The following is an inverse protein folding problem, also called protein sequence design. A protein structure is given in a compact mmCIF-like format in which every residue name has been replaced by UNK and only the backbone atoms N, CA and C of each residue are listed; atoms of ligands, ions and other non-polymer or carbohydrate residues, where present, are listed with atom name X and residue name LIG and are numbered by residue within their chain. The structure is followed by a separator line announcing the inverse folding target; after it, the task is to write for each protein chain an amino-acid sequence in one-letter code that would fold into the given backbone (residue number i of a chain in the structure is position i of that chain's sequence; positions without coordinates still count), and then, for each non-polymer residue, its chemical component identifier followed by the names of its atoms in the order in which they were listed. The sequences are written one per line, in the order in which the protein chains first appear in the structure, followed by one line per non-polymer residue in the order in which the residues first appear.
data_IF_618063447121
#
_entry.id   IF_618063447121
#
_cell.length_a   1.000
_cell.length_b   1.000
_cell.length_c   1.000
_cell.angle_alpha   90.00
_cell.angle_beta   90.00
_cell.angle_gamma   90.00
#
_symmetry.space_group_name_H-M   'P 1'
#
loop_
_entity.id
_entity.type
_entity.pdbx_description
1 polymer ?
#
# COMPACT_ATOMS: atom_id res chain seq x y z
N UNK A 1 -51.21 -50.39 12.45
CA UNK A 1 -52.12 -50.61 14.30
C UNK A 1 -51.17 -51.08 15.19
N UNK A 2 -50.92 -50.16 16.21
CA UNK A 2 -49.82 -50.54 17.16
C UNK A 2 -49.57 -48.68 18.10
N UNK A 3 -49.59 -49.32 19.23
CA UNK A 3 -50.02 -48.27 20.45
C UNK A 3 -49.14 -48.17 21.52
N UNK A 4 -48.50 -46.91 22.38
CA UNK A 4 -48.38 -46.77 23.38
C UNK A 4 -47.14 -45.57 23.97
N UNK A 5 -47.11 -44.52 23.98
CA UNK A 5 -47.86 -43.97 25.54
C UNK A 5 -46.42 -44.27 26.55
N UNK A 6 -46.19 -43.38 27.08
CA UNK A 6 -46.51 -41.72 28.20
C UNK A 6 -45.62 -41.22 28.96
N UNK A 7 -45.25 -39.84 29.03
CA UNK A 7 -45.90 -38.67 29.24
C UNK A 7 -45.11 -37.36 29.74
N UNK A 8 -45.76 -36.20 29.77
CA UNK A 8 -45.22 -35.02 30.45
C UNK A 8 -44.51 -34.58 29.51
N UNK A 9 -44.62 -32.86 29.05
CA UNK A 9 -45.71 -31.67 29.41
C UNK A 9 -44.48 -30.53 30.23
N UNK A 10 -45.10 -29.26 29.99
CA UNK A 10 -46.05 -28.91 29.56
C UNK A 10 -46.14 -27.63 28.35
N UNK A 11 -46.33 -26.85 27.83
CA UNK A 11 -47.87 -26.54 27.41
C UNK A 11 -47.59 -24.60 27.95
N UNK A 12 -48.19 -24.16 27.31
CA UNK A 12 -48.93 -23.46 25.96
C UNK A 12 -49.82 -22.70 25.64
N UNK A 13 -49.98 -21.67 25.08
CA UNK A 13 -50.75 -20.19 24.83
C UNK A 13 -50.62 -19.84 26.27
N UNK A 14 -51.78 -18.26 26.41
CA UNK A 14 -52.29 -17.48 25.32
C UNK A 14 -52.06 -15.92 25.72
N UNK A 15 -52.51 -15.06 24.45
CA UNK A 15 -52.74 -13.55 24.74
C UNK A 15 -51.78 -12.85 25.22
N UNK A 16 -52.10 -11.73 25.00
CA UNK A 16 -52.74 -10.67 24.57
C UNK A 16 -51.81 -9.37 23.34
N UNK A 17 -53.29 -8.46 23.04
CA UNK A 17 -53.01 -7.07 22.23
C UNK A 17 -52.30 -6.26 21.97
N UNK A 18 -51.42 -5.40 20.89
CA UNK A 18 -51.53 -4.34 20.28
C UNK A 18 -50.97 -3.64 21.45
N UNK A 19 -49.98 -2.33 21.38
CA UNK A 19 -49.98 -0.96 21.36
C UNK A 19 -48.84 -0.68 20.19
N UNK A 20 -49.26 1.23 19.70
CA UNK A 20 -48.03 2.04 18.66
C UNK A 20 -47.12 2.43 19.47
N UNK A 21 -46.14 2.85 18.26
CA UNK A 21 -45.18 3.71 18.14
C UNK A 21 -44.79 4.56 19.18
N UNK A 22 -44.40 5.59 19.63
CA UNK A 22 -43.32 6.64 19.76
C UNK A 22 -42.99 6.39 21.25
N UNK A 23 -41.43 6.85 21.26
CA UNK A 23 -40.71 7.73 22.16
C UNK A 23 -39.76 6.53 23.25
N UNK A 24 -38.86 6.62 23.46
CA UNK A 24 -37.52 7.10 23.14
C UNK A 24 -36.17 6.87 24.09
N UNK A 25 -35.64 6.15 23.81
CA UNK A 25 -34.54 6.31 24.42
C UNK A 25 -32.81 6.95 24.24
N UNK A 26 -32.66 7.78 24.82
CA UNK A 26 -31.30 7.97 24.70
C UNK A 26 -30.34 7.55 24.14
N UNK A 27 -30.05 6.23 25.28
CA UNK A 27 -28.70 5.50 24.90
C UNK A 27 -28.46 4.72 23.57
N UNK A 28 -30.01 4.14 22.98
CA UNK A 28 -29.34 3.35 21.58
C UNK A 28 -29.11 4.13 20.34
N UNK A 29 -28.82 5.84 20.50
CA UNK A 29 -28.52 7.24 19.65
C UNK A 29 -27.20 6.99 20.07
N UNK A 30 -26.67 7.23 21.85
CA UNK A 30 -25.72 6.76 21.93
C UNK A 30 -24.65 5.74 21.36
N UNK A 31 -24.85 4.95 20.79
CA UNK A 31 -24.30 3.41 20.92
C UNK A 31 -23.98 3.64 19.55
N UNK A 32 -25.16 4.19 18.40
CA UNK A 32 -25.10 4.51 16.86
C UNK A 32 -24.29 5.59 16.73
N UNK A 33 -24.53 6.86 17.44
CA UNK A 33 -23.37 7.98 17.43
C UNK A 33 -22.35 7.71 17.63
N UNK A 34 -21.61 6.65 18.54
CA UNK A 34 -20.44 6.61 18.67
C UNK A 34 -19.66 5.82 17.87
N UNK A 35 -20.20 4.68 17.09
CA UNK A 35 -20.09 4.26 15.92
C UNK A 35 -19.89 5.40 14.36
N UNK A 36 -20.75 6.13 14.64
CA UNK A 36 -20.37 7.02 13.79
C UNK A 36 -19.63 7.70 14.07
N UNK A 37 -18.81 8.25 14.98
CA UNK A 37 -18.33 8.86 15.77
C UNK A 37 -16.88 8.30 15.47
N UNK A 38 -16.79 6.88 15.70
CA UNK A 38 -15.46 6.21 15.87
C UNK A 38 -15.24 6.57 14.01
N UNK A 39 -16.36 6.22 13.26
CA UNK A 39 -15.93 6.56 11.64
C UNK A 39 -15.93 7.82 11.54
N UNK A 40 -16.21 9.03 11.96
CA UNK A 40 -15.93 10.14 11.81
C UNK A 40 -15.07 11.06 11.94
N UNK A 41 -14.25 10.47 13.38
CA UNK A 41 -12.63 10.71 13.60
C UNK A 41 -11.80 10.35 12.31
N UNK A 42 -11.89 9.09 11.81
CA UNK A 42 -11.69 8.97 10.76
C UNK A 42 -11.24 9.79 9.42
N UNK A 43 -11.53 11.34 9.82
CA UNK A 43 -11.35 12.29 8.61
C UNK A 43 -9.49 12.32 8.25
N UNK A 44 -9.31 12.57 7.26
CA UNK A 44 -7.79 12.22 6.76
C UNK A 44 -7.56 10.77 6.63
N UNK A 45 -7.84 9.72 6.54
CA UNK A 45 -7.69 8.33 6.40
C UNK A 45 -6.69 8.16 5.61
N UNK A 46 -5.14 7.75 5.52
CA UNK A 46 -3.95 7.45 4.44
C UNK A 46 -3.93 6.05 5.11
N UNK A 47 -4.51 5.32 3.56
CA UNK A 47 -4.16 3.52 3.58
C UNK A 47 -2.98 3.53 4.22
N UNK A 48 -2.51 2.65 5.07
CA UNK A 48 -1.45 1.96 5.31
C UNK A 48 -0.82 0.49 4.84
N UNK A 49 0.29 0.89 4.20
CA UNK A 49 1.04 -0.57 3.46
C UNK A 49 1.89 -0.95 4.76
N UNK A 50 1.71 -2.49 5.21
CA UNK A 50 2.49 -2.52 5.93
C UNK A 50 3.18 -3.94 5.43
N UNK A 51 4.94 -3.22 4.82
CA UNK A 51 5.54 -3.75 4.15
C UNK A 51 6.28 -4.29 5.34
N UNK A 52 6.90 -6.08 4.89
CA UNK A 52 7.36 -7.02 6.07
C UNK A 52 8.38 -6.63 6.67
N UNK A 53 8.90 -5.45 6.54
CA UNK A 53 10.04 -4.65 7.11
C UNK A 53 9.90 -3.72 8.28
N UNK A 54 9.29 -3.61 9.42
CA UNK A 54 9.07 -1.95 10.27
C UNK A 54 8.45 -1.22 9.52
N UNK A 55 8.01 -0.36 8.46
CA UNK A 55 7.71 0.91 7.90
C UNK A 55 6.66 0.35 7.58
N UNK A 56 5.23 1.96 7.73
CA UNK A 56 3.96 1.92 7.32
C UNK A 56 4.46 3.00 6.57
N UNK A 57 4.00 2.21 4.97
CA UNK A 57 3.94 3.43 3.71
C UNK A 57 2.89 3.68 3.66
N UNK A 58 2.36 5.29 3.51
CA UNK A 58 1.21 5.56 3.76
C UNK A 58 0.53 5.87 2.23
N UNK A 59 -0.32 5.45 1.73
CA UNK A 59 -1.12 5.57 0.13
C UNK A 59 -2.18 6.14 0.84
N UNK A 60 -2.40 7.25 0.03
CA UNK A 60 -3.59 8.36 0.21
C UNK A 60 -5.03 7.01 -0.16
N UNK A 61 -6.26 7.45 0.23
CA UNK A 61 -7.14 6.61 -1.02
C UNK A 61 -7.23 7.14 -2.04
N UNK A 62 -7.09 8.65 -2.46
CA UNK A 62 -7.16 9.46 -3.23
C UNK A 62 -6.48 9.00 -4.30
N UNK A 63 -5.19 7.85 -3.66
CA UNK A 63 -3.90 7.33 -4.68
C UNK A 63 -4.94 6.28 -4.90
N UNK A 64 -4.93 5.64 -3.61
CA UNK A 64 -5.77 3.91 -4.52
C UNK A 64 -6.41 4.11 -5.59
N UNK A 65 -7.53 4.91 -5.27
CA UNK A 65 -8.83 5.12 -6.19
C UNK A 65 -8.03 5.20 -8.06
N UNK A 66 -7.21 6.13 -7.83
CA UNK A 66 -6.41 6.40 -9.05
C UNK A 66 -5.94 5.20 -9.83
N UNK A 67 -4.91 4.57 -8.96
CA UNK A 67 -4.57 3.56 -9.18
C UNK A 67 -5.63 2.47 -9.72
N UNK A 68 -6.79 2.08 -8.99
CA UNK A 68 -7.64 1.38 -9.24
C UNK A 68 -8.30 1.50 -10.72
N UNK A 69 -8.71 3.02 -10.98
CA UNK A 69 -9.11 3.44 -12.19
C UNK A 69 -8.32 3.25 -13.37
N UNK A 70 -6.56 3.62 -12.90
CA UNK A 70 -6.24 3.21 -14.25
C UNK A 70 -5.55 1.68 -14.37
N UNK A 71 -5.86 1.08 -13.42
CA UNK A 71 -5.66 -0.58 -13.90
C UNK A 71 -6.97 -0.77 -14.66
N UNK A 72 -8.11 -0.47 -13.78
CA UNK A 72 -9.34 -0.89 -14.80
C UNK A 72 -8.97 -0.48 -16.23
N UNK A 73 -9.00 0.48 -16.61
CA UNK A 73 -9.04 1.27 -17.66
C UNK A 73 -7.55 0.81 -18.90
N UNK A 74 -6.26 0.28 -18.14
CA UNK A 74 -5.63 -0.02 -18.67
C UNK A 74 -5.46 -1.54 -18.87
N UNK A 75 -6.07 -2.04 -18.33
CA UNK A 75 -6.25 -3.56 -19.13
C UNK A 75 -7.65 -3.63 -20.50
N UNK A 76 -8.71 -2.51 -19.74
CA UNK A 76 -9.73 -2.93 -20.96
C UNK A 76 -9.57 -2.01 -22.51
N UNK A 77 -8.25 -1.64 -22.01
CA UNK A 77 -7.52 -0.88 -23.75
C UNK A 77 -7.03 -2.48 -24.47
N UNK A 78 -7.12 -3.51 -24.03
CA UNK A 78 -6.21 -4.77 -24.62
C UNK A 78 -7.92 -5.55 -25.61
N UNK A 79 -7.59 -5.87 -26.64
CA UNK A 79 -8.54 -6.25 -27.73
C UNK A 79 -8.87 -8.07 -27.08
N UNK A 80 -8.14 -8.73 -26.28
CA UNK A 80 -8.63 -9.75 -25.74
C UNK A 80 -9.20 -9.47 -24.48
N UNK A 81 -9.46 -8.81 -23.76
CA UNK A 81 -9.69 -8.29 -22.44
C UNK A 81 -11.41 -7.74 -22.92
N UNK A 82 -12.13 -8.53 -22.19
CA UNK A 82 -13.45 -8.06 -22.40
C UNK A 82 -13.91 -7.29 -21.04
N UNK A 83 -13.49 -7.39 -20.27
CA UNK A 83 -14.00 -6.39 -18.70
C UNK A 83 -12.89 -6.56 -17.83
N UNK A 84 -12.30 -5.56 -17.43
CA UNK A 84 -11.51 -5.67 -15.82
C UNK A 84 -12.12 -4.71 -14.72
N UNK A 85 -12.82 -5.54 -13.74
CA UNK A 85 -13.50 -4.91 -12.33
C UNK A 85 -12.56 -5.10 -11.30
N UNK A 86 -13.12 -3.87 -10.03
CA UNK A 86 -12.27 -3.56 -8.89
C UNK A 86 -13.16 -5.14 -7.96
N UNK A 87 -12.80 -5.76 -7.59
CA UNK A 87 -13.39 -6.60 -6.49
C UNK A 87 -13.32 -6.46 -4.94
N UNK A 88 -12.00 -5.71 -4.52
CA UNK A 88 -12.11 -5.57 -3.05
C UNK A 88 -10.74 -4.94 -2.74
N UNK A 89 -10.52 -3.90 -1.54
CA UNK A 89 -8.96 -3.49 -1.06
C UNK A 89 -7.98 -4.72 -0.33
N UNK A 90 -7.34 -4.97 -0.39
CA UNK A 90 -5.75 -5.40 0.28
C UNK A 90 -5.37 -4.45 0.75
N UNK A 91 -4.32 -5.22 2.70
CA UNK A 91 -3.94 -4.27 3.11
C UNK A 91 -2.70 -4.19 2.76
N UNK A 92 -2.20 -3.74 0.96
CA UNK A 92 -1.22 -3.36 0.57
C UNK A 92 -1.83 -2.65 -1.26
N UNK A 93 -3.08 -2.99 -1.04
CA UNK A 93 -3.42 -2.47 -2.49
C UNK A 93 -4.69 -2.72 -2.45
N UNK A 94 -5.27 -3.80 -4.07
CA UNK A 94 -6.70 -4.33 -4.31
C UNK A 94 -6.74 -5.54 -5.03
N UNK A 95 -7.56 -5.96 -4.93
CA UNK A 95 -8.04 -7.08 -6.03
C UNK A 95 -8.40 -6.91 -7.28
N UNK A 96 -8.23 -7.03 -8.41
CA UNK A 96 -8.80 -6.75 -9.97
C UNK A 96 -9.39 -8.57 -10.13
N UNK A 97 -10.87 -8.26 -10.90
CA UNK A 97 -10.30 -9.55 -12.26
C UNK A 97 -10.50 -9.05 -13.52
N UNK A 98 -10.20 -10.17 -14.22
CA UNK A 98 -9.95 -9.53 -15.82
C UNK A 98 -10.52 -10.73 -16.44
N UNK A 99 -11.83 -10.43 -16.78
CA UNK A 99 -12.22 -11.64 -18.14
C UNK A 99 -11.71 -11.36 -19.19
N UNK A 100 -11.52 -12.30 -20.00
CA UNK A 100 -10.85 -12.59 -21.67
C UNK A 100 -11.91 -12.62 -22.29
N UNK A 101 -11.65 -12.63 -23.92
CA UNK A 101 -13.08 -12.83 -24.33
C UNK A 101 -13.15 -14.65 -24.75
N UNK A 102 -12.50 -15.41 -24.37
CA UNK A 102 -12.39 -16.58 -23.91
C UNK A 102 -13.04 -17.40 -23.02
N UNK A 103 -14.01 -16.51 -22.23
CA UNK A 103 -14.29 -16.30 -20.66
C UNK A 103 -13.08 -16.76 -19.74
N UNK A 104 -12.29 -17.07 -20.13
CA UNK A 104 -11.03 -17.01 -19.32
C UNK A 104 -10.79 -16.27 -18.16
N UNK A 105 -10.95 -16.37 -17.10
CA UNK A 105 -10.32 -15.29 -16.13
C UNK A 105 -8.74 -15.32 -15.37
N UNK A 106 -8.62 -14.09 -15.05
CA UNK A 106 -7.68 -13.73 -13.85
C UNK A 106 -7.94 -13.15 -13.36
N UNK A 107 -7.54 -13.34 -12.09
CA UNK A 107 -7.13 -12.53 -10.55
C UNK A 107 -6.01 -11.89 -10.50
N UNK A 108 -5.77 -10.66 -10.33
CA UNK A 108 -4.49 -9.73 -9.69
C UNK A 108 -4.82 -9.42 -8.31
N UNK A 109 -3.81 -9.84 -7.65
CA UNK A 109 -3.36 -9.30 -6.03
C UNK A 109 -2.26 -7.68 -6.60
N UNK A 110 -2.84 -6.55 -6.46
CA UNK A 110 -2.50 -5.22 -7.14
C UNK A 110 -1.78 -4.66 -6.17
N UNK A 111 -0.48 -4.73 -5.82
CA UNK A 111 0.28 -4.08 -4.38
C UNK A 111 0.29 -2.50 -5.33
N UNK A 112 -0.19 -1.56 -4.27
CA UNK A 112 -0.30 -0.06 -4.95
C UNK A 112 1.15 0.86 -3.73
N UNK A 113 2.50 1.09 -4.75
CA UNK A 113 3.41 1.46 -4.29
C UNK A 113 3.38 3.13 -4.13
N UNK A 114 3.89 3.89 -3.91
CA UNK A 114 3.50 5.37 -3.66
C UNK A 114 5.25 5.75 -4.56
N UNK A 115 6.22 4.71 -4.16
CA UNK A 115 7.30 4.98 -5.22
C UNK A 115 8.17 3.58 -5.41
N UNK A 116 8.27 2.96 -6.68
CA UNK A 116 8.71 1.27 -6.85
C UNK A 116 10.32 1.21 -6.45
N UNK A 117 11.01 2.07 -5.16
CA UNK A 117 12.41 1.24 -5.03
C UNK A 117 12.58 -0.10 -5.43
N UNK A 118 13.65 -0.72 -5.01
CA UNK A 118 14.06 -1.71 -5.55
C UNK A 118 13.54 -2.33 -3.89
N UNK A 119 14.41 -1.96 -2.93
CA UNK A 119 13.88 -2.41 -1.47
C UNK A 119 12.66 -2.56 -1.18
N UNK A 120 11.74 -1.68 -1.20
CA UNK A 120 10.29 -1.91 -1.22
C UNK A 120 9.55 -3.12 -2.10
N UNK A 121 10.34 -3.37 -3.25
CA UNK A 121 9.63 -4.34 -3.61
C UNK A 121 9.93 -5.72 -3.39
N UNK A 122 10.98 -6.26 -3.04
CA UNK A 122 11.83 -7.01 -2.19
C UNK A 122 10.85 -7.52 -1.11
N UNK A 123 11.07 -6.33 -0.09
CA UNK A 123 10.41 -6.50 1.33
C UNK A 123 8.85 -6.84 1.25
N UNK A 124 8.18 -6.56 0.25
CA UNK A 124 7.06 -7.05 0.14
C UNK A 124 6.77 -8.53 -0.54
N UNK A 125 7.40 -8.95 -1.63
CA UNK A 125 7.38 -9.94 -2.24
C UNK A 125 8.46 -11.00 -1.48
N UNK A 126 9.12 -11.05 -1.20
CA UNK A 126 10.06 -11.66 -0.61
C UNK A 126 9.69 -12.82 0.64
N UNK A 127 8.21 -12.47 1.22
CA UNK A 127 7.75 -13.16 2.14
C UNK A 127 5.76 -14.03 1.68
N UNK A 128 5.76 -13.54 0.44
CA UNK A 128 4.68 -14.18 -0.32
C UNK A 128 5.33 -15.30 -1.58
N UNK A 129 5.96 -15.54 -0.94
CA UNK A 129 6.73 -17.34 -1.59
C UNK A 129 5.70 -18.70 -1.45
N UNK A 130 4.64 -18.41 -0.53
CA UNK A 130 4.13 -19.41 -0.69
C UNK A 130 2.56 -19.10 -0.10
N UNK A 131 1.74 -20.04 -0.97
CA UNK A 131 0.19 -20.13 -0.89
C UNK A 131 -1.17 -18.92 -1.73
N UNK A 132 -0.92 -18.59 -2.06
CA UNK A 132 -2.51 -18.33 -3.28
C UNK A 132 -1.57 -19.13 -4.82
N UNK A 133 -2.23 -19.88 -4.99
CA UNK A 133 -2.60 -20.35 -6.77
C UNK A 133 -3.26 -19.74 -7.74
N UNK A 134 -4.33 -19.03 -7.28
CA UNK A 134 -5.44 -18.46 -8.13
C UNK A 134 -5.05 -17.40 -8.41
N UNK A 135 -4.40 -16.23 -8.17
CA UNK A 135 -3.63 -14.87 -8.01
C UNK A 135 -2.35 -14.55 -8.91
N UNK A 136 -2.67 -13.29 -10.11
CA UNK A 136 -1.43 -13.05 -10.59
C UNK A 136 -1.19 -11.69 -9.65
N UNK A 137 0.46 -11.59 -8.90
CA UNK A 137 0.87 -10.50 -8.31
C UNK A 137 1.13 -9.63 -9.18
N UNK A 138 1.02 -8.61 -9.42
CA UNK A 138 0.85 -6.90 -9.73
C UNK A 138 1.65 -5.74 -8.68
N UNK A 139 2.61 -5.19 -9.49
CA UNK A 139 2.95 -3.86 -8.96
C UNK A 139 2.37 -2.84 -9.73
N UNK A 140 1.53 -1.85 -8.91
CA UNK A 140 1.10 -0.38 -9.46
C UNK A 140 1.89 1.03 -8.78
N UNK A 141 2.51 1.86 -9.34
CA UNK A 141 3.43 2.61 -8.61
C UNK A 141 3.13 3.74 -9.94
N UNK A 142 4.12 4.95 -9.76
CA UNK A 142 3.85 6.41 -10.50
C UNK A 142 4.54 5.90 -11.84
N UNK A 143 5.75 5.28 -11.46
CA UNK A 143 7.49 4.95 -12.36
C UNK A 143 7.81 3.76 -12.03
N UNK A 144 8.08 2.50 -12.73
CA UNK A 144 8.71 1.49 -12.49
C UNK A 144 9.73 1.87 -13.35
N UNK A 145 11.23 2.25 -12.63
CA UNK A 145 12.71 2.14 -12.92
C UNK A 145 13.20 0.90 -13.62
N UNK A 146 13.74 1.02 -14.64
CA UNK A 146 14.76 -0.18 -15.17
C UNK A 146 14.88 -1.29 -14.31
N UNK A 147 15.48 -1.11 -12.88
CA UNK A 147 15.98 -1.60 -12.03
C UNK A 147 14.98 -2.63 -11.27
N UNK A 148 13.77 -1.76 -11.31
CA UNK A 148 12.78 -2.41 -10.48
C UNK A 148 11.64 -3.39 -11.60
N UNK A 149 12.20 -2.84 -12.24
CA UNK A 149 11.99 -4.14 -13.60
C UNK A 149 12.21 -5.33 -14.28
N UNK A 150 13.57 -5.19 -13.40
CA UNK A 150 14.75 -6.66 -13.36
C UNK A 150 14.52 -7.24 -12.10
N UNK A 151 14.11 -6.30 -11.28
CA UNK A 151 13.99 -7.06 -9.65
C UNK A 151 12.40 -7.89 -10.05
N UNK A 152 11.25 -6.83 -10.59
CA UNK A 152 9.72 -7.82 -10.94
C UNK A 152 10.24 -9.38 -11.85
N UNK A 153 10.74 -9.09 -12.67
CA UNK A 153 10.95 -10.00 -13.51
C UNK A 153 12.04 -11.15 -12.48
N UNK A 154 12.76 -11.03 -11.73
CA UNK A 154 13.70 -11.89 -10.64
C UNK A 154 12.42 -12.54 -9.67
N UNK A 155 11.07 -12.07 -9.85
CA UNK A 155 10.26 -12.29 -8.63
C UNK A 155 9.33 -12.84 -9.31
N UNK A 156 9.03 -12.89 -10.30
CA UNK A 156 8.21 -13.63 -11.50
C UNK A 156 6.69 -12.41 -10.81
N UNK A 157 7.00 -11.35 -10.72
CA UNK A 157 5.76 -10.52 -10.33
C UNK A 157 5.63 -9.44 -11.59
N UNK A 158 4.44 -9.35 -11.88
CA UNK A 158 3.93 -8.52 -12.70
C UNK A 158 4.54 -6.83 -12.31
N UNK A 159 4.43 -5.68 -13.17
CA UNK A 159 3.76 -4.00 -12.60
C UNK A 159 2.84 -3.18 -14.46
N UNK A 160 2.35 -2.85 -13.68
CA UNK A 160 2.01 -1.67 -14.21
C UNK A 160 2.00 -0.50 -13.95
N UNK A 161 2.89 0.91 -14.70
CA UNK A 161 3.03 2.19 -13.99
C UNK A 161 2.07 3.21 -14.43
N UNK A 162 1.96 4.64 -14.01
CA UNK A 162 1.18 5.35 -14.31
C UNK A 162 1.92 6.00 -15.27
N UNK A 163 3.37 6.04 -15.75
CA UNK A 163 3.60 6.64 -16.98
C UNK A 163 3.76 5.56 -17.86
N UNK A 164 3.34 4.41 -18.39
CA UNK A 164 2.77 4.08 -19.43
C UNK A 164 3.82 2.62 -19.44
N UNK A 165 4.72 1.97 -18.45
CA UNK A 165 5.25 1.21 -18.97
C UNK A 165 4.58 0.17 -18.13
N UNK A 166 4.62 -1.20 -18.55
CA UNK A 166 3.69 -2.65 -18.08
C UNK A 166 4.86 -3.57 -18.12
N UNK A 167 4.30 -4.78 -17.43
CA UNK A 167 5.32 -6.10 -17.96
C UNK A 167 3.95 -7.12 -17.18
N UNK A 168 3.13 -7.64 -18.08
CA UNK A 168 1.89 -8.63 -17.65
C UNK A 168 2.58 -9.89 -18.21
N UNK A 169 2.41 -10.79 -17.41
CA UNK A 169 2.74 -12.20 -17.61
C UNK A 169 1.89 -13.34 -17.21
N UNK A 170 0.86 -14.03 -17.80
CA UNK A 170 -0.22 -15.17 -17.49
C UNK A 170 -0.59 -15.69 -18.04
N UNK A 171 -1.45 -16.79 -17.92
CA UNK A 171 -1.62 -17.91 -18.97
C UNK A 171 -2.59 -17.66 -19.93
N UNK A 172 -3.13 -16.23 -19.94
CA UNK A 172 -3.65 -15.95 -21.00
C UNK A 172 -3.27 -14.66 -21.80
N UNK A 173 -2.05 -13.74 -21.11
CA UNK A 173 -1.52 -12.87 -22.01
C UNK A 173 -0.39 -12.99 -21.39
N UNK A 174 0.39 -12.00 -22.73
CA UNK A 174 1.69 -11.53 -22.27
C UNK A 174 2.20 -10.10 -22.81
N UNK A 175 2.27 -9.24 -21.74
CA UNK A 175 2.51 -7.77 -22.31
C UNK A 175 4.23 -7.36 -21.51
N UNK A 176 4.64 -6.42 -22.97
CA UNK A 176 5.77 -5.52 -22.13
C UNK A 176 6.03 -4.11 -22.98
N UNK A 177 5.46 -2.99 -21.96
CA UNK A 177 5.85 -2.11 -22.98
C UNK A 177 6.59 -0.64 -21.71
N UNK A 178 7.99 -0.63 -22.45
CA UNK A 178 8.82 0.08 -21.56
C UNK A 178 9.91 0.87 -22.70
N UNK A 179 10.28 1.50 -21.61
CA UNK A 179 10.99 2.82 -22.01
C UNK A 179 10.38 4.39 -22.12
N UNK A 180 9.07 4.50 -21.85
CA UNK A 180 7.92 5.57 -21.60
C UNK A 180 8.86 6.31 -20.07
N UNK A 181 8.70 7.44 -20.44
CA UNK A 181 9.69 8.32 -19.27
C UNK A 181 8.77 8.40 -18.21
N UNK A 182 9.41 8.81 -17.20
CA UNK A 182 8.72 9.03 -15.73
C UNK A 182 8.06 10.54 -15.66
N UNK A 183 6.85 10.38 -15.68
CA UNK A 183 5.99 11.80 -15.72
C UNK A 183 5.85 12.05 -14.34
N UNK A 184 6.20 11.49 -13.30
CA UNK A 184 6.43 12.42 -12.16
C UNK A 184 7.45 12.95 -11.63
N UNK A 185 8.07 13.17 -12.30
CA UNK A 185 9.65 13.19 -11.84
C UNK A 185 9.80 14.56 -10.85
N UNK A 186 8.69 15.60 -11.46
CA UNK A 186 8.41 16.63 -10.95
C UNK A 186 8.21 16.63 -9.11
N UNK A 187 7.43 15.43 -8.70
CA UNK A 187 7.28 14.57 -7.15
C UNK A 187 8.71 13.98 -6.77
N UNK A 188 9.40 13.70 -7.55
CA UNK A 188 10.66 13.11 -7.26
C UNK A 188 11.91 14.26 -7.47
N UNK A 189 11.10 15.46 -7.36
CA UNK A 189 12.66 16.44 -7.72
C UNK A 189 12.93 16.82 -5.91
N UNK A 190 12.37 16.03 -5.28
CA UNK A 190 12.26 16.20 -3.67
C UNK A 190 13.46 15.51 -2.83
N UNK A 191 13.35 14.24 -3.81
CA UNK A 191 14.45 13.10 -3.52
C UNK A 191 15.91 13.47 -4.49
N UNK A 192 15.80 13.92 -5.66
CA UNK A 192 16.98 14.01 -6.04
C UNK A 192 18.02 15.01 -5.82
N UNK A 193 17.77 15.60 -4.68
CA UNK A 193 18.15 16.45 -4.08
C UNK A 193 19.37 16.64 -3.19
N UNK A 194 19.19 15.46 -2.67
CA UNK A 194 20.36 15.33 -1.93
C UNK A 194 21.78 14.95 -1.83
N UNK A 195 21.95 13.71 -2.93
CA UNK A 195 23.32 13.55 -3.41
C UNK A 195 23.62 14.37 -4.54
N UNK A 196 22.74 15.13 -4.57
CA UNK A 196 23.26 16.75 -5.52
C UNK A 196 24.49 17.10 -5.04
N UNK A 197 25.61 17.57 -5.87
CA UNK A 197 26.97 17.63 -5.27
C UNK A 197 27.37 19.18 -4.88
N UNK A 198 26.25 20.20 -5.62
CA UNK A 198 25.87 21.75 -4.72
C UNK A 198 25.45 21.61 -3.69
N UNK A 199 24.61 20.54 -3.04
CA UNK A 199 23.72 20.43 -1.69
C UNK A 199 25.25 20.79 -0.40
N UNK A 200 25.62 21.53 -0.13
CA UNK A 200 26.09 21.61 1.01
C UNK A 200 25.67 21.08 2.32
N UNK A 201 24.63 21.65 2.51
CA UNK A 201 23.96 20.96 3.86
C UNK A 201 23.82 19.38 3.78
N UNK A 202 23.12 19.12 2.69
CA UNK A 202 22.72 17.49 2.29
C UNK A 202 23.97 16.80 2.64
N UNK A 203 25.02 17.18 2.21
CA UNK A 203 26.03 16.95 2.32
C UNK A 203 27.10 16.76 3.35
N UNK A 204 26.68 17.37 4.54
CA UNK A 204 26.60 17.28 5.66
C UNK A 204 25.96 16.65 6.58
N UNK A 205 24.51 16.35 6.01
CA UNK A 205 23.65 15.52 7.16
C UNK A 205 24.12 13.94 6.97
N UNK A 206 24.26 13.83 5.48
CA UNK A 206 24.70 12.43 4.93
C UNK A 206 26.06 12.08 5.61
N UNK A 207 26.83 12.89 5.94
CA UNK A 207 28.26 12.54 6.56
C UNK A 207 28.27 12.20 7.95
N UNK A 208 27.29 13.41 8.38
CA UNK A 208 27.18 12.96 9.84
C UNK A 208 26.48 11.92 10.51
N UNK A 209 25.26 11.43 9.60
CA UNK A 209 24.48 10.16 9.83
C UNK A 209 25.52 9.26 9.80
N UNK A 210 26.48 9.49 8.82
CA UNK A 210 27.31 7.90 8.30
C UNK A 210 28.50 7.77 8.78
N UNK A 211 28.89 8.64 9.92
CA UNK A 211 29.87 9.05 10.97
C UNK A 211 29.98 7.93 11.84
N UNK A 212 28.94 7.47 12.53
CA UNK A 212 28.44 6.42 13.08
C UNK A 212 26.74 6.15 12.68
N UNK A 213 26.84 4.73 11.71
CA UNK A 213 25.55 4.49 11.52
C UNK A 213 24.88 2.93 12.60
N UNK A 214 25.84 3.33 13.32
CA UNK A 214 25.04 2.42 14.86
C UNK A 214 24.39 3.23 15.70
N UNK A 215 24.45 4.45 15.66
CA UNK A 215 23.92 5.65 16.65
C UNK A 215 22.44 5.90 16.31
N UNK A 216 21.18 5.80 16.99
CA UNK A 216 20.00 6.65 16.49
C UNK A 216 19.98 8.08 16.50
N UNK A 217 19.71 9.08 15.55
CA UNK A 217 20.24 10.10 15.52
C UNK A 217 18.50 10.82 15.74
N UNK A 218 18.99 12.20 16.60
CA UNK A 218 17.57 12.95 16.69
C UNK A 218 17.48 13.73 15.75
N UNK A 219 16.39 14.20 15.19
CA UNK A 219 16.28 15.66 14.06
C UNK A 219 16.33 16.55 14.50
N UNK A 220 16.16 16.73 15.58
CA UNK A 220 16.88 18.28 16.59
C UNK A 220 18.12 18.48 16.69
N UNK A 221 18.55 17.05 17.30
CA UNK A 221 20.43 17.27 17.20
C UNK A 221 21.22 17.60 15.98
N UNK A 222 20.58 16.47 15.25
CA UNK A 222 21.13 16.54 13.40
C UNK A 222 21.05 18.22 13.07
N UNK A 223 20.02 18.91 13.54
CA UNK A 223 19.84 20.26 13.22
C UNK A 223 20.45 21.55 13.87
N UNK A 224 20.84 21.51 15.41
CA UNK A 224 21.46 21.95 16.29
C UNK A 224 23.06 21.68 15.74
N UNK A 225 23.67 20.39 15.72
CA UNK A 225 24.69 20.39 15.59
C UNK A 225 25.74 20.70 14.12
N UNK A 226 24.85 20.41 13.20
CA UNK A 226 24.97 21.19 11.64
C UNK A 226 24.68 22.94 11.66
N UNK A 227 24.17 23.14 12.09
CA UNK A 227 23.64 24.88 12.31
C UNK A 227 22.01 24.93 10.95
N UNK A 228 21.47 23.89 10.92
CA UNK A 228 20.87 24.11 9.65
C UNK A 228 19.02 24.16 10.27
N UNK A 229 18.12 24.04 8.83
CA UNK A 229 16.79 24.04 9.61
C UNK A 229 16.67 22.14 9.64
N UNK A 230 15.75 21.69 10.53
CA UNK A 230 15.20 20.67 10.80
C UNK A 230 13.96 20.75 9.70
N UNK A 231 13.75 21.14 8.59
CA UNK A 231 13.15 21.28 7.47
C UNK A 231 14.46 20.61 6.15
N UNK A 232 15.53 20.59 6.18
CA UNK A 232 16.36 20.01 5.39
C UNK A 232 16.75 19.04 6.08
N UNK A 233 17.20 18.75 7.29
CA UNK A 233 17.30 16.97 8.14
C UNK A 233 15.90 16.11 7.82
N UNK A 234 15.06 16.99 7.65
CA UNK A 234 13.46 16.12 7.52
C UNK A 234 13.45 15.74 6.09
N UNK A 235 14.05 16.52 5.18
CA UNK A 235 14.05 16.26 3.94
C UNK A 235 15.27 14.71 3.43
N UNK A 236 16.38 15.09 3.96
CA UNK A 236 17.14 13.85 4.21
C UNK A 236 16.78 12.80 4.45
N UNK A 237 16.41 12.63 5.77
CA UNK A 237 15.07 11.38 6.53
C UNK A 237 14.67 10.88 5.81
N UNK A 238 13.31 11.69 5.12
CA UNK A 238 12.69 11.06 4.05
C UNK A 238 12.72 10.42 2.67
N UNK A 239 13.95 10.76 2.46
CA UNK A 239 14.47 10.42 1.35
C UNK A 239 15.15 8.99 1.75
N UNK A 240 15.62 8.79 2.73
CA UNK A 240 16.55 7.61 3.59
C UNK A 240 15.12 6.64 3.44
N UNK A 241 14.11 7.07 4.26
CA UNK A 241 13.11 6.33 4.73
C UNK A 241 12.14 5.97 3.34
N UNK A 242 12.05 6.65 2.65
CA UNK A 242 11.41 6.24 1.01
C UNK A 242 12.28 5.25 0.81
N UNK A 243 13.59 4.72 0.42
CA UNK A 243 14.28 3.79 -0.05
C UNK A 243 14.33 2.60 0.96
N UNK A 244 13.85 2.16 2.13
CA UNK A 244 14.40 1.22 3.45
C UNK A 244 15.56 1.68 3.57
N UNK A 245 16.54 2.48 3.51
CA UNK A 245 17.90 2.76 3.92
C UNK A 245 17.73 2.80 5.57
N UNK A 246 16.82 3.70 5.83
CA UNK A 246 16.90 4.09 6.78
C UNK A 246 15.71 3.89 7.84
N UNK A 247 15.53 4.04 9.12
CA UNK A 247 13.99 3.95 9.71
C UNK A 247 13.48 5.14 10.82
N UNK A 248 12.81 5.04 10.72
CA UNK A 248 12.21 6.27 12.07
C UNK A 248 12.19 5.55 13.50
N UNK A 249 12.99 5.26 14.42
CA UNK A 249 12.68 4.51 15.67
C UNK A 249 12.18 5.40 16.60
N UNK A 250 11.97 4.97 18.24
CA UNK A 250 11.57 6.27 19.81
C UNK A 250 12.84 7.04 19.65
N UNK A 251 14.09 6.39 19.61
CA UNK A 251 14.85 7.21 19.66
C UNK A 251 15.45 8.45 18.44
N UNK A 252 15.57 7.71 17.41
CA UNK A 252 15.99 8.37 16.40
C UNK A 252 15.62 7.45 14.81
N UNK A 253 16.43 8.91 13.93
CA UNK A 253 16.79 7.94 12.92
C UNK A 253 18.20 6.88 12.64
N UNK A 254 17.53 5.40 12.14
CA UNK A 254 18.71 4.19 12.05
C UNK A 254 18.93 4.35 10.81
N UNK A 255 20.57 3.85 10.26
CA UNK A 255 20.49 3.53 9.46
C UNK A 255 20.16 2.07 8.92
N UNK A 256 19.85 1.61 8.31
CA UNK A 256 19.81 -0.38 7.71
C UNK A 256 20.67 -0.42 6.52
N UNK A 257 21.07 0.29 5.76
CA UNK A 257 21.70 0.07 4.53
C UNK A 257 23.32 1.25 4.10
N UNK A 258 23.86 1.08 4.98
CA UNK A 258 24.66 2.26 4.66
C UNK A 258 25.75 2.17 3.19
N UNK A 259 25.66 0.94 2.83
CA UNK A 259 25.99 0.87 1.45
C UNK A 259 25.18 1.11 0.09
N UNK A 260 23.71 0.95 0.06
CA UNK A 260 23.01 1.66 -0.61
C UNK A 260 22.91 3.18 -0.97
N UNK A 261 23.22 3.75 0.59
CA UNK A 261 23.61 5.44 0.45
C UNK A 261 24.61 5.81 -0.07
N UNK A 262 25.71 4.65 -0.31
CA UNK A 262 27.58 5.33 -0.63
C UNK A 262 27.34 4.95 -2.39
N UNK A 263 26.38 3.90 -2.86
CA UNK A 263 26.53 3.90 -4.90
C UNK A 263 25.68 5.03 -5.46
#
# INVERSE_FOLDING_TARGET
MARVVQHHGRGALVKNELFSLTKGGAQEWIVFAMCFLSYWVSLYTTFTIRVKVGDIVKVTESFLRKAIMRCTHTMELLPVVKECAWVSNTPTGFIAEAVFEDRSTVVFDVVVLPNAYPALIDAQFRSQRAESLDMVPLVMAPFISKESDELCRRLKVGYMDMSGNSMIHTRCIYIREHGNPNLFVQKQRSSKNIFNPTSRISSLILREILSDISRSWRLSALAEELGCSIGQVSKVKNHLCDQLWAEMTGEGLRILDAEAIMR
#
